data_IF_187269057577
#
_entry.id   IF_187269057577
#
_cell.length_a   1.000
_cell.length_b   1.000
_cell.length_c   1.000
_cell.angle_alpha   90.00
_cell.angle_beta   90.00
_cell.angle_gamma   90.00
#
_symmetry.space_group_name_H-M   'P 1'
#
loop_
_entity.id
_entity.type
_entity.pdbx_description
1 polymer ?
#
# COMPACT_ATOMS: atom_id res chain seq x y z
N UNK A 1 -20.75 -15.39 10.57
CA UNK A 1 -19.53 -15.74 10.97
C UNK A 1 -18.70 -14.75 9.98
N UNK A 2 -18.08 -13.38 10.70
CA UNK A 2 -17.27 -12.59 10.26
C UNK A 2 -15.57 -12.81 10.84
N UNK A 3 -14.38 -11.87 10.05
CA UNK A 3 -13.28 -11.99 9.60
C UNK A 3 -12.74 -11.70 11.23
N UNK A 4 -13.22 -12.41 12.26
CA UNK A 4 -12.91 -12.21 13.52
C UNK A 4 -12.10 -12.99 13.90
N UNK A 5 -11.62 -14.12 13.03
CA UNK A 5 -10.53 -14.56 13.38
C UNK A 5 -9.59 -14.21 12.29
N UNK A 6 -9.31 -13.43 11.89
CA UNK A 6 -8.28 -13.31 10.95
C UNK A 6 -7.26 -12.04 11.80
N UNK A 7 -7.40 -12.59 12.84
CA UNK A 7 -5.70 -11.88 13.81
C UNK A 7 -5.02 -11.39 13.06
N UNK A 8 -4.78 -9.81 13.18
CA UNK A 8 -4.03 -8.91 12.28
C UNK A 8 -2.45 -9.05 12.58
N UNK A 9 -1.92 -9.99 13.69
CA UNK A 9 -0.73 -10.56 14.06
C UNK A 9 0.04 -11.41 12.71
N UNK A 10 -1.66 -12.12 12.46
CA UNK A 10 -1.33 -13.29 11.44
C UNK A 10 -0.59 -12.45 10.42
N UNK A 11 -0.94 -11.64 9.49
CA UNK A 11 -0.43 -10.44 8.43
C UNK A 11 1.30 -10.45 9.09
N UNK A 12 1.40 -9.81 10.38
CA UNK A 12 2.61 -9.68 10.67
C UNK A 12 3.86 -10.60 11.01
N UNK A 13 3.55 -12.05 11.22
CA UNK A 13 3.79 -13.11 10.99
C UNK A 13 4.68 -13.21 9.18
N UNK A 14 3.34 -13.47 8.70
CA UNK A 14 3.61 -13.53 7.20
C UNK A 14 4.48 -12.31 6.90
N UNK A 15 4.87 -11.07 6.85
CA UNK A 15 5.42 -10.36 6.65
C UNK A 15 6.64 -10.25 6.96
N UNK A 16 7.09 -10.53 8.71
CA UNK A 16 8.42 -11.25 8.62
C UNK A 16 8.78 -12.23 8.15
N UNK A 17 7.88 -13.42 7.69
CA UNK A 17 9.24 -14.03 7.13
C UNK A 17 9.00 -13.49 5.66
N UNK A 18 8.38 -12.49 4.82
CA UNK A 18 8.89 -11.99 3.30
C UNK A 18 9.69 -11.15 3.82
N UNK A 19 10.00 -10.56 4.89
CA UNK A 19 11.42 -9.48 5.32
C UNK A 19 12.73 -10.75 5.27
N UNK A 20 12.33 -11.78 6.17
CA UNK A 20 13.42 -12.87 6.22
C UNK A 20 13.94 -13.00 5.11
N UNK A 21 12.98 -13.63 3.78
CA UNK A 21 13.37 -14.60 2.74
C UNK A 21 13.54 -12.88 1.44
N UNK A 22 13.19 -12.04 1.72
CA UNK A 22 13.51 -10.61 0.41
C UNK A 22 14.62 -9.99 1.10
N UNK A 23 14.67 -10.01 2.47
CA UNK A 23 15.55 -8.45 3.07
C UNK A 23 14.93 -7.41 2.76
N UNK A 24 14.97 -6.51 3.84
CA UNK A 24 14.21 -5.26 3.72
C UNK A 24 14.86 -4.17 2.55
N UNK A 25 16.04 -4.37 1.53
CA UNK A 25 16.31 -3.56 1.08
C UNK A 25 15.73 -3.81 -0.20
N UNK A 26 14.88 -5.03 -0.84
CA UNK A 26 14.29 -5.34 -1.91
C UNK A 26 12.95 -4.89 -1.35
N UNK A 27 12.41 -5.03 -0.71
CA UNK A 27 11.29 -4.50 -0.08
C UNK A 27 10.96 -3.02 -0.48
N UNK A 28 12.71 -2.15 0.41
CA UNK A 28 12.39 -1.20 0.18
C UNK A 28 12.52 -0.22 -1.48
N UNK A 29 13.55 -0.55 -2.32
CA UNK A 29 13.36 -0.59 -3.80
C UNK A 29 11.66 -1.02 -4.00
N UNK A 30 10.96 -1.89 -3.90
CA UNK A 30 10.21 -2.15 -4.87
C UNK A 30 9.11 -1.22 -4.29
N UNK A 31 9.23 -0.89 -3.13
CA UNK A 31 8.08 -0.30 -2.40
C UNK A 31 8.13 1.11 -2.82
N UNK A 32 9.12 1.44 -3.04
CA UNK A 32 9.68 3.00 -3.26
C UNK A 32 8.99 3.30 -4.52
N UNK A 33 9.43 2.50 -5.70
CA UNK A 33 8.18 2.55 -6.97
C UNK A 33 6.92 2.07 -6.96
N UNK A 34 6.78 1.30 -6.54
CA UNK A 34 5.04 1.13 -6.29
C UNK A 34 4.63 2.59 -5.92
N UNK A 35 5.19 2.45 -4.62
CA UNK A 35 4.74 3.84 -4.15
C UNK A 35 4.40 5.53 -4.39
N UNK A 36 5.18 5.43 -5.45
CA UNK A 36 5.52 6.43 -6.45
C UNK A 36 4.80 6.18 -7.59
N UNK A 37 4.14 5.38 -8.10
CA UNK A 37 3.05 4.26 -9.06
C UNK A 37 1.75 4.95 -8.20
N UNK A 38 1.57 4.41 -7.21
CA UNK A 38 0.17 4.77 -6.46
C UNK A 38 -0.24 6.14 -5.77
N UNK A 39 1.05 6.76 -5.78
CA UNK A 39 0.84 8.18 -5.76
C UNK A 39 0.08 8.80 -6.43
N UNK A 40 0.98 8.67 -7.63
CA UNK A 40 0.69 9.42 -9.10
C UNK A 40 -0.76 9.36 -9.43
N UNK A 41 -1.66 7.80 -8.81
CA UNK A 41 -2.74 7.33 -9.40
C UNK A 41 -3.70 8.17 -8.38
N UNK A 42 -3.43 8.07 -7.20
CA UNK A 42 -4.28 8.87 -6.33
C UNK A 42 -4.11 10.33 -6.42
N UNK A 43 -3.24 11.13 -6.73
CA UNK A 43 -3.19 12.63 -7.32
C UNK A 43 -3.99 12.71 -8.64
N UNK A 44 -4.20 11.83 -9.29
CA UNK A 44 -5.05 11.66 -10.89
C UNK A 44 -6.24 11.75 -10.50
N UNK A 45 -6.46 10.52 -9.76
CA UNK A 45 -7.78 10.96 -8.48
C UNK A 45 -8.83 11.93 -8.16
N UNK A 46 -7.97 12.70 -6.97
CA UNK A 46 -8.29 13.80 -6.52
C UNK A 46 -7.56 14.74 -7.33
N UNK A 47 -7.35 15.20 -8.01
CA UNK A 47 -7.80 16.01 -9.13
C UNK A 47 -8.77 15.97 -10.25
N UNK A 48 -8.90 14.93 -10.19
CA UNK A 48 -10.66 15.16 -11.26
C UNK A 48 -11.79 15.69 -10.35
N UNK A 49 -11.65 15.11 -8.99
CA UNK A 49 -12.43 15.60 -7.74
C UNK A 49 -12.61 16.79 -7.41
N UNK A 50 -11.37 17.92 -7.06
CA UNK A 50 -11.11 19.09 -7.06
C UNK A 50 -12.16 20.01 -8.47
N UNK A 51 -11.88 20.03 -9.66
CA UNK A 51 -12.31 20.64 -10.19
C UNK A 51 -13.82 20.41 -10.80
N UNK A 52 -14.42 20.67 -9.40
CA UNK A 52 -15.73 21.49 -9.95
C UNK A 52 -15.70 22.77 -9.99
N UNK A 53 -16.04 23.07 -11.26
CA UNK A 53 -16.48 24.68 -12.05
C UNK A 53 -16.74 25.46 -10.78
N UNK A 54 -16.34 26.22 -10.49
CA UNK A 54 -17.04 27.12 -9.39
C UNK A 54 -17.64 28.72 -10.63
N UNK A 55 -18.60 27.96 -11.02
CA UNK A 55 -19.45 28.77 -11.76
C UNK A 55 -20.49 28.34 -11.73
#
# INVERSE_FOLDING_TARGET
MGLSGMSPLSLLLIFLIIIGLFGTNKLKSIGADLGAAIKQFRDALSSHDNNKPSS
#
